data_IF_232561343107
#
_entry.id   IF_232561343107
#
_cell.length_a   1.000
_cell.length_b   1.000
_cell.length_c   1.000
_cell.angle_alpha   90.00
_cell.angle_beta   90.00
_cell.angle_gamma   90.00
#
_symmetry.space_group_name_H-M   'P 1'
#
loop_
_entity.id
_entity.type
_entity.pdbx_description
1 polymer ?
#
# COMPACT_ATOMS: atom_id res chain seq x y z
N UNK A 1 18.06 33.17 -3.14
CA UNK A 1 17.53 33.31 -1.76
C UNK A 1 16.31 32.12 -1.63
N UNK A 2 15.96 31.86 -0.22
CA UNK A 2 15.13 30.74 -0.28
C UNK A 2 14.12 30.98 0.37
N UNK A 3 13.03 30.49 -1.03
CA UNK A 3 11.38 31.00 -0.70
C UNK A 3 11.05 30.48 0.46
N UNK A 4 9.52 31.45 1.68
CA UNK A 4 8.95 31.03 2.18
C UNK A 4 7.99 30.35 1.61
N UNK A 5 7.81 29.06 1.51
CA UNK A 5 6.48 28.54 1.33
C UNK A 5 5.59 28.00 2.36
N UNK A 6 4.32 28.77 2.23
CA UNK A 6 2.76 28.16 3.58
C UNK A 6 1.79 27.36 3.13
N UNK A 7 1.46 26.25 3.31
CA UNK A 7 0.38 25.52 3.18
C UNK A 7 -0.34 25.86 4.18
N UNK A 8 -2.07 25.34 4.41
CA UNK A 8 -2.47 25.06 5.30
C UNK A 8 -4.02 24.67 4.72
N UNK A 9 -4.72 23.77 6.10
CA UNK A 9 -6.37 23.34 5.82
C UNK A 9 -6.89 23.35 7.13
N UNK A 10 -7.59 23.01 7.03
CA UNK A 10 -8.78 22.94 8.34
C UNK A 10 -9.52 21.52 8.53
N UNK A 11 -9.69 20.83 9.57
CA UNK A 11 -10.20 19.65 9.73
C UNK A 11 -11.26 19.42 9.52
N UNK A 12 -11.84 20.40 9.37
CA UNK A 12 -13.58 20.64 9.11
C UNK A 12 -13.93 21.97 8.15
N UNK A 13 -14.99 22.32 6.97
CA UNK A 13 -14.94 22.65 5.93
C UNK A 13 -15.94 24.21 6.60
N UNK A 14 -16.75 23.57 8.24
CA UNK A 14 -17.43 24.64 8.58
C UNK A 14 -17.88 24.03 9.77
N UNK A 15 -18.74 25.50 11.26
CA UNK A 15 -18.58 24.84 11.83
C UNK A 15 -19.39 25.93 12.83
N UNK A 16 -20.19 25.11 14.09
CA UNK A 16 -21.75 26.44 13.98
C UNK A 16 -20.61 27.09 15.27
N UNK A 17 -21.74 28.04 15.78
CA UNK A 17 -21.15 28.67 17.47
C UNK A 17 -20.75 27.87 18.56
N UNK A 18 -19.75 27.83 19.47
CA UNK A 18 -19.49 26.97 20.12
C UNK A 18 -18.84 25.45 19.73
N UNK A 19 -18.62 25.28 18.65
CA UNK A 19 -17.24 24.44 17.34
C UNK A 19 -16.43 24.64 17.70
N UNK A 20 -15.58 24.04 17.97
CA UNK A 20 -13.81 23.72 17.43
C UNK A 20 -13.73 23.34 16.15
N UNK A 21 -12.81 24.23 15.62
CA UNK A 21 -11.87 23.91 14.13
C UNK A 21 -10.67 23.63 14.44
N UNK A 22 -10.08 23.14 13.81
CA UNK A 22 -8.54 23.50 14.04
C UNK A 22 -7.39 23.14 12.61
N UNK A 23 -6.57 24.46 12.82
CA UNK A 23 -6.27 24.32 11.54
C UNK A 23 -4.54 24.12 11.91
N UNK A 24 -4.48 23.77 10.39
CA UNK A 24 -2.88 22.61 10.29
C UNK A 24 -2.07 23.57 9.31
N UNK A 25 -1.74 23.78 9.78
CA UNK A 25 -0.21 25.05 8.95
C UNK A 25 1.04 24.40 8.63
N UNK A 26 1.67 23.86 7.41
CA UNK A 26 2.53 23.40 6.91
C UNK A 26 3.76 24.85 6.49
N UNK A 27 4.80 25.37 6.93
CA UNK A 27 6.06 26.47 6.48
C UNK A 27 7.37 25.48 6.46
N UNK A 28 8.00 26.30 5.15
CA UNK A 28 9.56 26.06 5.12
C UNK A 28 9.80 26.99 5.12
N UNK A 29 11.11 27.55 5.46
CA UNK A 29 12.18 28.30 5.59
C UNK A 29 11.61 29.59 6.81
N UNK A 30 10.41 29.34 7.55
CA UNK A 30 10.02 30.04 8.63
C UNK A 30 9.76 29.20 10.14
N UNK A 31 10.03 29.59 11.51
CA UNK A 31 9.48 29.67 12.74
C UNK A 31 8.56 30.00 13.02
N UNK A 32 8.12 31.12 12.83
CA UNK A 32 6.61 31.98 13.31
C UNK A 32 5.95 32.32 12.01
N UNK A 33 4.72 32.45 12.08
CA UNK A 33 3.56 33.34 11.28
C UNK A 33 2.71 34.09 11.90
N UNK A 34 2.04 35.04 11.49
CA UNK A 34 0.92 35.64 12.28
C UNK A 34 -0.39 35.23 11.19
N UNK A 35 -1.21 34.91 11.97
CA UNK A 35 -2.61 34.53 11.76
C UNK A 35 -3.33 35.44 12.62
N UNK A 36 -4.26 35.69 11.78
CA UNK A 36 -5.22 36.83 11.35
C UNK A 36 -6.82 36.23 11.25
N UNK A 37 -8.21 35.94 11.41
CA UNK A 37 -9.28 35.33 11.00
C UNK A 37 -9.39 36.83 10.27
N UNK A 38 -10.16 36.69 9.05
CA UNK A 38 -10.98 37.46 8.25
C UNK A 38 -12.26 37.23 7.73
N UNK A 39 -13.12 37.78 7.44
CA UNK A 39 -14.72 37.79 7.10
C UNK A 39 -14.24 37.92 5.23
N UNK A 40 -14.29 37.08 4.26
CA UNK A 40 -14.07 37.21 2.86
C UNK A 40 -15.34 37.99 2.00
N UNK A 41 -15.25 39.16 1.92
CA UNK A 41 -16.72 39.55 1.53
C UNK A 41 -16.31 39.63 -0.08
N UNK A 42 -15.40 39.54 -0.89
CA UNK A 42 -15.32 40.01 -2.55
C UNK A 42 -13.92 38.82 -2.89
N UNK A 43 -13.61 38.71 -3.46
CA UNK A 43 -12.40 37.37 -3.84
C UNK A 43 -12.06 37.98 -5.28
N UNK A 44 -12.31 38.54 -6.27
CA UNK A 44 -12.43 38.64 -8.12
C UNK A 44 -11.46 40.21 -7.87
N UNK A 45 -10.10 40.10 -8.45
CA UNK A 45 -8.93 41.39 -8.39
C UNK A 45 -9.16 41.69 -9.72
N UNK A 46 -9.69 41.58 -10.40
CA UNK A 46 -10.28 42.40 -12.00
C UNK A 46 -10.87 43.79 -11.63
N UNK A 47 -9.68 44.50 -12.70
CA UNK A 47 -9.44 46.31 -12.23
C UNK A 47 -10.66 46.62 -12.67
N UNK A 48 -12.09 46.41 -13.44
CA UNK A 48 -13.26 46.79 -13.76
C UNK A 48 -14.22 46.50 -12.58
N UNK A 49 -13.87 45.43 -11.44
CA UNK A 49 -14.50 45.39 -10.69
C UNK A 49 -14.13 46.15 -9.08
N UNK A 50 -15.33 45.45 -8.25
CA UNK A 50 -14.63 46.24 -7.00
C UNK A 50 -13.52 45.63 -6.23
N UNK A 51 -12.86 44.74 -6.87
CA UNK A 51 -11.45 44.41 -6.38
C UNK A 51 -11.68 43.26 -5.26
N UNK A 52 -10.55 42.70 -4.53
CA UNK A 52 -10.27 41.95 -3.42
C UNK A 52 -10.69 42.70 -2.21
N UNK A 53 -11.56 41.95 -1.45
CA UNK A 53 -12.08 42.49 0.05
C UNK A 53 -12.39 42.01 1.12
N UNK A 54 -11.61 42.05 2.06
CA UNK A 54 -11.86 41.27 3.41
C UNK A 54 -11.95 42.18 4.32
N UNK A 55 -12.57 42.24 5.92
CA UNK A 55 -12.18 42.73 7.15
C UNK A 55 -12.01 41.77 7.81
N UNK A 56 -11.03 42.04 8.80
CA UNK A 56 -10.03 41.65 9.94
C UNK A 56 -11.49 41.48 11.21
N UNK A 57 -11.56 40.23 11.62
CA UNK A 57 -12.13 39.94 12.37
C UNK A 57 -11.54 39.57 14.01
N UNK A 58 -11.96 40.26 14.87
CA UNK A 58 -11.07 40.09 16.32
C UNK A 58 -11.39 38.80 16.66
N UNK A 59 -9.98 38.01 16.74
CA UNK A 59 -10.16 36.58 17.09
C UNK A 59 -9.29 36.12 18.43
N UNK A 60 -9.47 35.40 19.15
CA UNK A 60 -8.74 35.01 20.20
C UNK A 60 -7.67 34.05 19.74
N UNK A 61 -7.60 33.63 18.41
CA UNK A 61 -6.06 33.11 17.46
C UNK A 61 -5.25 33.95 17.30
N UNK A 62 -5.91 34.90 17.14
CA UNK A 62 -5.29 36.14 15.88
C UNK A 62 -3.53 36.30 16.73
N UNK A 63 -2.76 36.49 16.00
CA UNK A 63 -1.26 36.99 16.60
C UNK A 63 -0.30 35.47 16.37
N UNK A 64 1.05 35.72 16.75
CA UNK A 64 2.19 35.14 16.08
C UNK A 64 1.80 34.05 16.91
N UNK A 65 2.28 32.07 15.75
CA UNK A 65 2.04 31.36 16.33
C UNK A 65 3.67 30.28 15.68
N UNK A 66 4.36 29.46 16.56
CA UNK A 66 4.97 28.73 16.25
C UNK A 66 4.70 28.18 15.03
N UNK A 67 5.86 28.07 13.95
CA UNK A 67 5.46 26.83 12.51
C UNK A 67 6.22 25.77 12.40
N UNK A 68 6.16 24.91 11.45
CA UNK A 68 7.33 23.98 11.33
C UNK A 68 6.85 23.72 9.72
N UNK A 69 7.70 22.61 8.87
CA UNK A 69 7.40 22.09 8.01
C UNK A 69 6.55 20.75 8.64
N UNK A 70 5.53 20.31 8.03
CA UNK A 70 4.77 19.26 8.19
C UNK A 70 5.03 18.10 7.08
N UNK A 71 5.61 17.19 7.29
CA UNK A 71 5.42 16.32 6.44
C UNK A 71 4.20 15.39 5.82
N UNK A 72 4.01 15.76 4.83
CA UNK A 72 3.19 14.60 3.83
C UNK A 72 3.36 13.39 3.81
N UNK A 73 3.32 12.62 4.07
CA UNK A 73 2.94 10.88 4.08
C UNK A 73 2.26 10.73 2.76
N UNK A 74 2.90 10.57 1.33
CA UNK A 74 1.87 10.17 -0.13
C UNK A 74 1.40 8.43 -0.06
N UNK A 75 0.79 8.06 -0.88
CA UNK A 75 0.05 7.36 -1.50
C UNK A 75 -0.58 5.92 -0.59
N UNK A 76 -1.61 5.67 -1.41
CA UNK A 76 -2.63 4.25 -0.46
C UNK A 76 -1.29 3.24 0.09
N UNK A 77 -2.08 2.67 0.79
CA UNK A 77 -1.48 1.69 1.70
C UNK A 77 -2.28 0.69 2.45
N UNK A 78 -2.47 -0.58 3.06
CA UNK A 78 -2.86 -1.10 3.62
C UNK A 78 -2.35 -1.82 4.45
N UNK A 79 -2.10 -1.00 6.12
CA UNK A 79 -1.40 -1.72 7.37
C UNK A 79 -2.56 -2.53 8.31
N UNK A 80 -1.23 -3.56 8.87
CA UNK A 80 -2.39 -4.81 9.23
C UNK A 80 -1.95 -4.78 10.68
N UNK A 81 -3.03 -4.74 11.61
CA UNK A 81 -3.35 -4.74 12.87
C UNK A 81 -2.40 -5.97 13.29
N UNK A 82 -1.59 -5.72 14.05
CA UNK A 82 -0.46 -7.24 14.41
C UNK A 82 0.15 -7.22 15.47
N UNK A 83 -0.86 -6.98 16.61
CA UNK A 83 -0.12 -6.34 17.91
C UNK A 83 0.79 -7.59 18.45
N UNK A 84 0.74 -8.93 18.23
CA UNK A 84 1.32 -10.30 18.61
C UNK A 84 2.17 -10.91 18.02
N UNK A 85 3.21 -9.86 16.85
CA UNK A 85 3.81 -10.07 16.33
C UNK A 85 4.08 -11.86 15.17
N UNK A 86 2.58 -11.76 14.76
CA UNK A 86 2.23 -13.45 13.96
C UNK A 86 3.04 -13.14 12.64
N UNK A 87 3.70 -12.22 11.99
CA UNK A 87 4.05 -11.36 10.51
C UNK A 87 5.40 -11.14 10.75
N UNK A 88 5.92 -10.91 11.68
CA UNK A 88 7.43 -10.82 12.51
C UNK A 88 8.48 -12.02 11.96
N UNK A 89 7.69 -12.78 10.80
CA UNK A 89 8.65 -14.40 10.41
C UNK A 89 9.74 -14.18 9.96
N UNK A 90 10.48 -14.52 10.99
CA UNK A 90 12.43 -15.09 10.64
C UNK A 90 12.26 -16.41 10.51
N UNK A 91 10.96 -17.44 10.77
CA UNK A 91 11.52 -18.79 10.05
C UNK A 91 11.04 -19.11 8.74
N UNK A 92 10.87 -20.39 8.42
CA UNK A 92 10.24 -20.70 6.78
C UNK A 92 8.36 -19.94 6.58
N UNK A 93 8.47 -19.18 5.33
CA UNK A 93 7.27 -18.86 4.77
C UNK A 93 6.71 -18.87 3.60
N UNK A 94 6.05 -18.17 3.30
CA UNK A 94 5.30 -17.99 2.01
C UNK A 94 4.37 -16.85 2.01
N UNK A 95 4.44 -15.88 1.02
CA UNK A 95 3.65 -14.43 0.46
C UNK A 95 3.01 -14.80 -0.86
N UNK A 96 1.49 -14.57 -0.88
CA UNK A 96 1.06 -14.74 -2.19
C UNK A 96 0.14 -13.57 -2.55
N UNK A 97 -0.33 -13.30 -3.24
CA UNK A 97 -1.04 -12.32 -3.96
C UNK A 97 -2.22 -12.69 -5.22
N UNK A 98 -3.36 -11.78 -5.86
CA UNK A 98 -3.45 -11.69 -6.76
C UNK A 98 -3.37 -10.17 -7.41
N UNK A 99 -1.82 -9.83 -8.39
CA UNK A 99 -1.83 -8.81 -8.42
C UNK A 99 -2.19 -7.95 -9.69
N UNK A 100 -2.56 -6.62 -10.22
CA UNK A 100 -2.89 -5.92 -11.48
C UNK A 100 -2.11 -4.73 -11.91
N UNK A 101 -0.56 -4.91 -12.23
CA UNK A 101 0.41 -3.55 -11.81
C UNK A 101 -0.14 -3.07 -13.15
N UNK A 102 -0.50 -1.48 -13.11
CA UNK A 102 -0.30 -0.08 -13.84
C UNK A 102 0.61 0.20 -14.31
N UNK A 103 1.30 0.41 -13.43
CA UNK A 103 2.78 0.54 -13.47
C UNK A 103 4.39 0.17 -13.03
N UNK A 104 4.51 -1.19 -13.78
CA UNK A 104 5.25 -2.24 -13.76
C UNK A 104 6.89 -1.74 -13.35
N UNK A 105 6.77 -0.79 -14.45
CA UNK A 105 8.25 0.05 -15.04
C UNK A 105 8.68 1.11 -14.02
N UNK A 106 8.21 1.56 -12.75
CA UNK A 106 8.05 2.93 -12.56
C UNK A 106 8.89 2.49 -10.88
N UNK A 107 10.44 2.01 -11.17
CA UNK A 107 11.07 1.75 -9.96
C UNK A 107 10.10 0.23 -9.43
N UNK A 108 11.02 0.40 -8.29
CA UNK A 108 10.80 -0.05 -6.85
C UNK A 108 9.77 -0.42 -6.26
N UNK A 109 8.66 -1.51 -6.07
CA UNK A 109 7.45 -1.28 -5.71
C UNK A 109 7.11 -2.23 -5.05
N UNK A 110 6.76 -2.31 -3.52
CA UNK A 110 6.70 -3.08 -2.58
C UNK A 110 4.51 -3.39 -3.12
N UNK A 111 4.61 -5.07 -2.77
CA UNK A 111 3.26 -5.01 -3.17
C UNK A 111 2.54 -5.38 -1.50
N UNK A 112 3.63 -6.86 -0.93
CA UNK A 112 2.63 -7.04 0.41
C UNK A 112 4.35 -7.48 0.94
N UNK A 113 4.51 -6.87 2.30
CA UNK A 113 5.51 -7.31 3.15
C UNK A 113 5.81 -6.45 5.06
N UNK A 114 6.43 -7.23 5.66
CA UNK A 114 6.72 -6.40 6.64
C UNK A 114 8.28 -6.19 6.72
N UNK A 115 8.80 -4.99 5.72
CA UNK A 115 9.66 -4.46 5.41
C UNK A 115 10.48 -2.97 5.70
N UNK A 116 11.82 -2.92 6.61
CA UNK A 116 11.52 -1.67 6.65
C UNK A 116 12.90 -1.13 5.85
N UNK A 117 13.36 0.20 5.32
CA UNK A 117 14.26 0.07 4.45
C UNK A 117 15.37 1.09 5.45
N UNK A 118 15.22 1.30 6.14
CA UNK A 118 15.60 2.14 7.15
C UNK A 118 16.87 1.49 8.45
N UNK A 119 15.72 0.08 8.26
CA UNK A 119 16.20 -1.02 9.10
C UNK A 119 16.90 -1.62 8.44
N UNK A 120 16.82 -1.90 6.91
CA UNK A 120 17.50 -3.16 5.81
C UNK A 120 16.88 -4.44 6.48
N UNK A 121 15.91 -4.86 7.12
CA UNK A 121 15.36 -6.07 7.74
C UNK A 121 13.93 -6.52 7.20
N UNK A 122 13.53 -7.38 7.40
CA UNK A 122 12.03 -8.21 7.08
C UNK A 122 12.19 -9.20 5.78
N UNK A 123 11.40 -9.35 5.12
CA UNK A 123 10.56 -9.72 4.03
C UNK A 123 9.37 -8.97 3.71
N UNK A 124 9.52 -8.71 1.63
CA UNK A 124 8.77 -8.13 1.08
C UNK A 124 8.54 -9.41 -0.15
N UNK A 125 7.44 -8.98 -0.82
CA UNK A 125 7.41 -9.32 -1.96
C UNK A 125 6.54 -7.97 -2.92
N UNK A 126 7.15 -7.38 -4.17
CA UNK A 126 8.13 -6.38 -5.10
C UNK A 126 7.85 -6.99 -6.68
N UNK A 127 7.93 -5.94 -6.83
CA UNK A 127 8.36 -5.55 -8.40
C UNK A 127 9.93 -4.59 -8.31
N UNK A 128 10.86 -4.99 -8.96
CA UNK A 128 11.70 -4.43 -9.34
C UNK A 128 12.06 -3.27 -9.81
N UNK A 129 13.24 -2.54 -10.33
CA UNK A 129 13.15 -1.51 -10.96
C UNK A 129 13.43 -1.98 -12.80
N UNK A 130 13.40 -3.25 -13.06
CA UNK A 130 13.19 -4.13 -14.27
C UNK A 130 11.57 -4.52 -14.94
N UNK A 131 10.95 -4.07 -13.46
CA UNK A 131 9.45 -4.23 -14.00
C UNK A 131 9.04 -5.95 -13.89
N UNK A 132 10.47 -6.72 -13.00
CA UNK A 132 10.15 -8.16 -12.97
C UNK A 132 9.19 -8.20 -11.19
N UNK A 133 8.73 -9.35 -11.16
CA UNK A 133 8.25 -9.79 -9.84
C UNK A 133 9.76 -10.32 -8.97
N UNK A 134 9.86 -9.52 -7.93
CA UNK A 134 11.28 -10.05 -6.99
C UNK A 134 10.45 -10.32 -5.33
N UNK A 135 11.32 -11.33 -4.92
CA UNK A 135 11.23 -11.40 -3.36
C UNK A 135 12.49 -11.02 -2.92
N UNK A 136 12.47 -10.22 -1.45
CA UNK A 136 13.67 -10.23 -1.00
C UNK A 136 13.65 -10.12 0.49
N UNK A 137 14.54 -10.04 1.29
CA UNK A 137 15.08 -10.48 2.45
C UNK A 137 16.26 -9.43 3.30
N UNK A 138 15.64 -9.26 4.44
CA UNK A 138 16.88 -8.17 4.83
C UNK A 138 17.21 -8.34 6.63
N UNK A 139 18.37 -8.61 6.72
CA UNK A 139 19.03 -8.99 8.02
C UNK A 139 19.14 -7.89 9.46
N UNK A 140 19.24 -6.54 8.85
CA UNK A 140 19.42 -5.34 9.35
C UNK A 140 20.81 -4.83 9.13
N UNK A 141 21.66 -5.41 8.10
CA UNK A 141 22.95 -4.99 7.71
C UNK A 141 23.01 -4.97 6.12
N UNK A 142 22.30 -6.58 5.57
CA UNK A 142 22.25 -6.34 4.07
C UNK A 142 20.62 -6.98 3.30
N UNK A 143 20.91 -6.65 2.67
CA UNK A 143 19.70 -7.66 1.48
C UNK A 143 19.97 -8.74 0.30
N UNK A 144 19.34 -9.73 -0.04
CA UNK A 144 19.41 -10.45 -0.65
C UNK A 144 17.96 -10.71 -1.77
N UNK A 145 18.18 -11.07 -3.18
CA UNK A 145 16.94 -11.10 -3.20
C UNK A 145 16.46 -12.25 -4.63
N UNK A 146 15.43 -12.77 -4.12
CA UNK A 146 15.06 -13.86 -5.87
C UNK A 146 14.09 -12.44 -7.28
N UNK A 147 14.44 -13.20 -8.40
CA UNK A 147 13.90 -12.08 -9.55
C UNK A 147 13.44 -13.35 -10.53
N UNK A 148 12.23 -13.02 -10.81
CA UNK A 148 11.21 -13.93 -12.10
C UNK A 148 12.30 -13.47 -13.15
N UNK A 149 12.41 -14.44 -14.26
CA UNK A 149 13.06 -14.56 -15.96
C UNK A 149 12.10 -13.81 -16.66
N UNK A 150 11.17 -13.22 -16.37
CA UNK A 150 10.33 -12.52 -17.44
C UNK A 150 9.55 -11.19 -16.39
N UNK A 151 9.27 -9.61 -17.72
CA UNK A 151 8.95 -8.96 -16.75
C UNK A 151 7.52 -9.06 -16.29
N UNK A 152 6.51 -8.49 -15.47
CA UNK A 152 5.30 -8.39 -15.05
C UNK A 152 4.67 -7.27 -16.19
N UNK A 153 3.65 -8.06 -17.00
CA UNK A 153 2.82 -6.81 -17.78
C UNK A 153 1.77 -5.86 -17.53
N UNK A 154 2.48 -4.61 -18.08
CA UNK A 154 0.82 -3.58 -16.78
C UNK A 154 -0.27 -3.99 -17.51
N UNK A 155 -1.20 -3.71 -16.54
CA UNK A 155 -3.16 -4.19 -17.00
C UNK A 155 -3.50 -5.29 -17.39
N UNK A 156 -2.41 -6.48 -16.57
CA UNK A 156 -2.63 -7.88 -16.76
C UNK A 156 -2.80 -8.61 -15.19
N UNK A 157 -4.22 -9.44 -15.04
CA UNK A 157 -4.01 -10.03 -13.65
C UNK A 157 -2.70 -11.20 -13.15
N UNK A 158 -1.84 -11.15 -12.09
CA UNK A 158 -1.55 -11.97 -12.22
C UNK A 158 -1.51 -12.72 -10.81
N UNK A 159 -1.52 -13.91 -10.63
CA UNK A 159 -1.12 -14.90 -9.17
C UNK A 159 0.24 -15.10 -9.24
N UNK A 160 0.80 -14.11 -7.68
CA UNK A 160 2.32 -14.40 -7.69
C UNK A 160 2.76 -15.00 -6.37
N UNK A 161 3.58 -15.37 -5.93
CA UNK A 161 3.86 -16.11 -4.90
C UNK A 161 5.30 -16.32 -4.30
N UNK A 162 6.03 -16.16 -3.39
CA UNK A 162 7.02 -16.25 -2.94
C UNK A 162 7.19 -17.09 -1.75
N UNK A 163 8.06 -18.59 -1.51
CA UNK A 163 8.84 -19.18 -0.70
C UNK A 163 9.78 -18.97 -0.01
N UNK A 164 10.23 -18.88 1.03
CA UNK A 164 11.27 -19.27 1.11
C UNK A 164 11.59 -19.91 2.83
N UNK A 165 12.93 -20.91 2.68
CA UNK A 165 13.36 -21.51 4.40
C UNK A 165 14.34 -20.78 4.85
N UNK A 166 14.45 -20.57 5.67
CA UNK A 166 16.22 -19.66 6.08
C UNK A 166 17.24 -20.88 6.59
N UNK A 167 16.57 -22.07 7.22
CA UNK A 167 17.53 -23.09 7.24
C UNK A 167 18.20 -23.43 6.01
N UNK A 168 17.45 -23.69 5.11
CA UNK A 168 18.34 -24.08 3.69
C UNK A 168 18.79 -23.31 2.89
N UNK A 169 18.13 -22.16 3.15
CA UNK A 169 18.18 -20.90 2.13
C UNK A 169 17.82 -20.96 0.93
N UNK A 170 16.92 -21.51 1.05
CA UNK A 170 15.64 -21.99 -1.10
C UNK A 170 15.22 -21.17 -0.03
N UNK A 171 14.78 -19.96 -1.87
CA UNK A 171 13.95 -19.28 -1.99
C UNK A 171 12.89 -19.99 -3.43
N UNK A 172 11.96 -20.07 -3.40
CA UNK A 172 11.05 -20.25 -4.67
C UNK A 172 10.13 -19.18 -5.13
N UNK A 173 10.32 -18.26 -6.42
CA UNK A 173 9.51 -17.30 -6.99
C UNK A 173 8.59 -18.09 -8.24
N UNK A 174 7.10 -17.58 -7.90
CA UNK A 174 6.54 -17.81 -9.13
C UNK A 174 5.57 -16.79 -9.55
N UNK A 175 5.58 -17.25 -10.99
CA UNK A 175 4.42 -16.23 -11.46
C UNK A 175 3.53 -16.70 -12.68
N UNK A 176 2.00 -16.96 -12.59
CA UNK A 176 1.37 -16.77 -13.48
C UNK A 176 0.49 -15.97 -13.81
N UNK A 177 0.31 -15.00 -15.47
CA UNK A 177 -0.92 -14.62 -15.51
C UNK A 177 -2.50 -15.01 -15.82
N UNK A 178 -3.26 -14.11 -15.46
CA UNK A 178 -4.52 -14.43 -15.06
C UNK A 178 -5.74 -13.99 -15.66
N UNK A 179 -5.18 -14.72 -17.11
CA UNK A 179 -6.33 -13.19 -18.42
C UNK A 179 -7.80 -14.41 -18.17
N UNK A 180 -8.69 -13.63 -17.98
CA UNK A 180 -10.44 -14.01 -18.64
C UNK A 180 -10.53 -13.17 -19.77
N UNK A 181 -11.34 -13.21 -20.69
CA UNK A 181 -12.06 -12.11 -21.41
C UNK A 181 -12.36 -10.72 -20.93
N UNK A 182 -12.90 -10.11 -19.68
CA UNK A 182 -13.36 -9.13 -19.01
C UNK A 182 -12.12 -8.10 -17.93
N UNK A 183 -11.10 -9.58 -17.58
CA UNK A 183 -10.37 -8.87 -16.40
C UNK A 183 -9.04 -7.84 -16.89
N UNK A 184 -8.79 -7.98 -17.82
CA UNK A 184 -7.51 -7.20 -18.29
C UNK A 184 -7.35 -6.87 -19.68
N UNK A 185 -6.24 -5.97 -20.32
CA UNK A 185 -6.34 -5.21 -20.89
C UNK A 185 -6.13 -5.99 -22.26
N UNK A 186 -5.54 -7.55 -22.31
CA UNK A 186 -5.40 -8.39 -23.63
C UNK A 186 -6.37 -9.69 -22.99
N UNK A 187 -7.09 -10.07 -23.86
CA UNK A 187 -7.39 -11.59 -23.72
C UNK A 187 -6.86 -12.33 -23.96
N UNK A 188 -7.17 -13.92 -24.39
CA UNK A 188 -6.89 -15.27 -24.16
C UNK A 188 -6.21 -15.49 -25.75
N UNK A 189 -6.74 -14.57 -26.81
CA UNK A 189 -6.14 -14.47 -27.96
C UNK A 189 -4.80 -13.87 -28.12
N UNK A 190 -4.23 -13.09 -27.27
CA UNK A 190 -2.98 -12.75 -27.22
C UNK A 190 -1.63 -13.85 -26.79
N UNK A 191 -0.61 -13.84 -27.92
CA UNK A 191 0.17 -14.64 -27.84
C UNK A 191 1.10 -14.91 -26.72
N UNK A 192 0.65 -15.16 -25.10
CA UNK A 192 0.79 -14.22 -23.71
C UNK A 192 1.43 -15.23 -23.00
N UNK A 193 2.40 -15.77 -22.85
CA UNK A 193 3.09 -16.70 -22.62
C UNK A 193 4.29 -15.62 -20.93
N UNK A 194 3.64 -15.22 -19.72
CA UNK A 194 4.62 -14.71 -19.03
C UNK A 194 4.32 -15.49 -17.72
N UNK A 195 4.78 -16.73 -17.65
CA UNK A 195 4.76 -17.77 -16.59
C UNK A 195 5.89 -17.54 -16.40
N UNK A 196 6.41 -17.45 -14.69
CA UNK A 196 7.59 -17.83 -14.49
C UNK A 196 7.99 -18.44 -13.02
N UNK A 197 8.92 -19.80 -13.16
CA UNK A 197 9.18 -19.99 -11.35
C UNK A 197 10.94 -20.17 -11.53
N UNK A 198 11.39 -19.57 -10.93
CA UNK A 198 12.49 -19.84 -10.21
C UNK A 198 13.03 -20.03 -8.93
N UNK A 199 13.86 -20.70 -8.71
CA UNK A 199 14.35 -21.06 -7.79
C UNK A 199 15.96 -20.89 -7.35
N UNK A 200 16.42 -20.41 -6.53
CA UNK A 200 17.60 -20.05 -6.07
C UNK A 200 18.03 -19.91 -4.32
N UNK A 201 19.36 -20.17 -4.18
CA UNK A 201 19.49 -19.95 -2.77
C UNK A 201 20.15 -18.69 -2.40
N UNK A 202 19.33 -17.79 -1.04
CA UNK A 202 19.71 -16.47 -1.27
C UNK A 202 20.34 -17.18 0.31
N UNK A 203 21.49 -16.23 0.87
CA UNK A 203 22.07 -15.98 1.47
C UNK A 203 21.95 -15.49 2.83
N UNK A 204 21.24 -14.53 3.12
CA UNK A 204 20.53 -14.08 4.32
C UNK A 204 19.57 -14.77 5.04
N UNK A 205 19.54 -14.58 6.35
CA UNK A 205 18.10 -15.24 7.10
C UNK A 205 17.74 -14.23 7.67
N UNK A 206 16.46 -13.63 7.38
CA UNK A 206 15.43 -12.40 7.93
C UNK A 206 15.80 -12.30 8.99
N UNK A 207 15.91 -11.16 9.26
CA UNK A 207 15.48 -10.10 10.98
C UNK A 207 14.27 -9.75 10.54
N UNK A 208 13.41 -9.91 12.08
CA UNK A 208 12.42 -8.97 11.67
C UNK A 208 12.58 -7.54 11.96
N UNK A 209 11.43 -6.65 11.14
CA UNK A 209 11.28 -5.06 10.98
C UNK A 209 10.58 -4.74 12.31
N UNK A 210 10.81 -3.65 12.37
CA UNK A 210 9.97 -3.02 13.91
C UNK A 210 9.16 -2.50 13.10
N UNK A 211 8.63 -2.56 11.46
CA UNK A 211 7.64 -1.84 11.29
C UNK A 211 5.99 -2.77 11.03
N UNK A 212 5.34 -2.21 10.86
CA UNK A 212 4.17 -3.36 10.40
C UNK A 212 4.01 -4.16 9.07
N UNK A 213 3.61 -4.87 8.78
CA UNK A 213 2.95 -5.30 7.96
C UNK A 213 2.48 -4.81 6.90
N UNK A 214 2.24 -4.53 5.71
CA UNK A 214 1.85 -3.31 4.92
C UNK A 214 2.17 -3.92 3.58
N UNK A 215 0.48 -3.62 2.80
CA UNK A 215 0.62 -3.49 0.98
C UNK A 215 0.53 -2.43 0.57
N UNK A 216 1.16 -2.46 -0.89
CA UNK A 216 1.41 -1.02 -1.81
C UNK A 216 1.90 -0.08 -1.55
N UNK A 217 3.09 -0.70 -0.23
CA UNK A 217 4.35 0.00 0.24
C UNK A 217 5.17 -0.57 1.05
N UNK A 218 6.63 -0.37 1.09
CA UNK A 218 7.59 -0.33 2.84
C UNK A 218 7.64 0.89 3.70
N UNK A 219 7.98 0.73 4.48
CA UNK A 219 8.16 1.72 5.79
C UNK A 219 9.46 1.97 5.37
N UNK A 220 9.93 3.55 5.85
CA UNK A 220 11.20 4.15 5.94
C UNK A 220 10.98 5.20 6.51
N UNK A 221 12.05 5.77 6.75
CA UNK A 221 12.41 6.59 8.18
C UNK A 221 13.33 7.88 7.72
N UNK A 222 13.28 8.89 8.09
CA UNK A 222 14.71 9.69 8.07
C UNK A 222 14.22 10.99 9.25
N UNK A 223 15.33 11.34 9.91
CA UNK A 223 15.47 11.95 11.33
C UNK A 223 14.59 13.37 11.38
N UNK A 224 14.34 13.66 10.45
CA UNK A 224 13.59 14.80 10.51
C UNK A 224 11.98 14.57 10.29
N UNK A 225 11.96 14.24 9.40
CA UNK A 225 10.72 13.82 8.24
C UNK A 225 9.91 12.21 9.14
N UNK A 226 10.23 11.52 9.84
CA UNK A 226 10.34 10.25 11.11
C UNK A 226 9.75 9.36 10.16
N UNK A 227 9.15 8.30 10.41
CA UNK A 227 8.57 7.40 9.60
C UNK A 227 7.69 7.70 8.54
N UNK A 228 7.81 7.13 7.26
CA UNK A 228 6.75 7.69 5.59
C UNK A 228 6.75 6.54 5.05
N UNK A 229 5.73 6.23 4.14
CA UNK A 229 6.04 5.39 2.90
C UNK A 229 6.67 5.45 2.05
N UNK A 230 7.29 4.29 1.22
CA UNK A 230 8.11 4.47 0.22
C UNK A 230 7.74 3.21 -0.71
N UNK A 231 8.26 2.81 -2.01
CA UNK A 231 8.35 1.61 -2.54
C UNK A 231 6.58 1.58 -3.37
N UNK A 232 6.14 2.66 -3.17
CA UNK A 232 4.62 2.76 -3.35
C UNK A 232 4.37 2.14 -4.56
N UNK A 233 2.99 0.93 -4.20
CA UNK A 233 2.48 0.13 -5.54
C UNK A 233 1.47 0.88 -6.34
N UNK A 234 1.45 0.79 -7.74
CA UNK A 234 0.40 1.45 -8.42
C UNK A 234 0.10 0.05 -9.26
N UNK A 235 -1.42 -0.30 -8.94
CA UNK A 235 -2.21 -1.22 -9.26
C UNK A 235 -3.12 -1.79 -8.31
N UNK A 236 -4.20 -3.11 -8.59
CA UNK A 236 -4.89 -3.86 -7.65
C UNK A 236 -3.74 -4.96 -7.27
N UNK A 237 -4.52 -5.18 -5.57
CA UNK A 237 -4.24 -6.27 -5.00
C UNK A 237 -5.48 -6.80 -4.04
N UNK A 238 -5.13 -8.58 -4.89
CA UNK A 238 -6.69 -9.12 -4.30
C UNK A 238 -6.61 -10.25 -4.08
N UNK A 239 -7.27 -10.83 -3.48
CA UNK A 239 -6.78 -12.30 -2.14
C UNK A 239 -5.67 -12.62 -2.07
N UNK A 240 -5.18 -11.88 -0.95
CA UNK A 240 -3.71 -12.41 -0.58
C UNK A 240 -3.38 -12.78 0.82
N UNK A 241 -2.25 -13.83 1.03
CA UNK A 241 -2.01 -14.55 2.57
C UNK A 241 -0.37 -14.72 2.77
N UNK A 242 -0.69 -15.00 3.80
CA UNK A 242 0.83 -15.63 4.14
C UNK A 242 0.85 -16.95 5.00
N UNK A 243 2.17 -17.78 4.65
CA UNK A 243 1.96 -19.45 5.26
C UNK A 243 3.18 -18.86 6.46
N UNK A 244 3.52 -19.63 7.40
CA UNK A 244 4.32 -19.87 8.38
C UNK A 244 5.14 -20.61 8.03
N UNK A 245 4.89 -21.54 6.56
CA UNK A 245 5.83 -22.56 5.98
C UNK A 245 6.31 -22.04 5.05
N UNK A 246 7.52 -22.63 4.42
CA UNK A 246 7.90 -22.65 2.74
C UNK A 246 6.81 -23.98 1.91
N UNK A 247 6.12 -23.36 1.01
CA UNK A 247 5.50 -23.87 0.59
C UNK A 247 6.52 -24.70 -1.13
N UNK A 248 5.75 -25.52 -1.52
CA UNK A 248 6.30 -25.88 -2.80
C UNK A 248 5.37 -25.19 -4.18
N UNK A 249 5.83 -25.61 -5.26
CA UNK A 249 5.15 -25.29 -6.89
C UNK A 249 3.97 -26.08 -6.77
N UNK A 250 3.78 -26.89 -6.24
CA UNK A 250 2.22 -27.09 -6.53
C UNK A 250 1.79 -27.15 -5.88
N UNK A 251 1.97 -26.77 -4.25
CA UNK A 251 0.70 -26.30 -3.42
C UNK A 251 0.89 -24.74 -3.64
N UNK A 252 1.74 -23.99 -4.43
CA UNK A 252 1.33 -22.72 -4.87
C UNK A 252 0.23 -22.60 -5.57
N UNK A 253 0.38 -23.67 -6.63
CA UNK A 253 -0.78 -23.68 -7.46
C UNK A 253 -1.77 -24.27 -6.82
N UNK A 254 -2.08 -25.04 -6.05
CA UNK A 254 -3.11 -25.39 -5.38
C UNK A 254 -3.92 -24.24 -4.86
N UNK A 255 -3.07 -23.17 -4.01
CA UNK A 255 -3.67 -22.17 -3.43
C UNK A 255 -4.21 -21.48 -4.80
N UNK A 256 -3.57 -21.06 -5.50
CA UNK A 256 -3.88 -20.40 -7.56
C UNK A 256 -5.30 -21.09 -7.78
N UNK A 257 -5.49 -22.18 -7.40
CA UNK A 257 -6.71 -22.98 -8.28
C UNK A 257 -7.65 -23.06 -6.89
N UNK A 258 -7.81 -22.15 -5.69
CA UNK A 258 -8.44 -22.12 -4.78
C UNK A 258 -8.66 -23.24 -4.04
N UNK A 259 -7.69 -24.57 -3.90
CA UNK A 259 -7.71 -24.86 -2.57
C UNK A 259 -7.23 -24.86 -1.36
N UNK A 260 -7.95 -25.64 -0.51
CA UNK A 260 -7.51 -25.58 1.03
C UNK A 260 -5.91 -25.91 0.87
N UNK A 261 -5.08 -25.64 1.50
CA UNK A 261 -4.20 -26.77 2.49
C UNK A 261 -4.33 -26.51 3.65
N UNK A 262 -3.67 -27.96 4.07
CA UNK A 262 -3.46 -28.28 5.79
C UNK A 262 -1.94 -28.59 5.34
N UNK A 263 -1.69 -27.89 6.92
CA UNK A 263 -1.88 -26.59 7.22
C UNK A 263 -2.46 -25.64 6.55
N UNK A 264 -3.14 -24.77 7.13
CA UNK A 264 -3.65 -23.23 6.15
C UNK A 264 -2.99 -22.15 6.69
N UNK A 265 -3.15 -21.19 5.66
CA UNK A 265 -2.45 -19.90 5.69
C UNK A 265 -2.59 -18.85 7.65
N UNK A 266 -1.21 -18.57 7.56
CA UNK A 266 -0.94 -17.88 8.53
C UNK A 266 -2.09 -16.59 9.14
N UNK A 267 -2.21 -16.01 7.55
CA UNK A 267 -3.28 -14.79 6.95
C UNK A 267 -3.93 -15.02 5.80
N UNK A 268 -5.41 -14.84 5.98
CA UNK A 268 -5.87 -14.85 4.20
C UNK A 268 -7.04 -13.70 4.57
N UNK A 269 -6.27 -12.97 3.39
CA UNK A 269 -7.24 -11.71 3.73
C UNK A 269 -7.91 -11.98 2.04
N UNK A 270 -9.31 -11.63 2.39
CA UNK A 270 -10.27 -11.08 1.38
C UNK A 270 -10.77 -9.85 1.74
N UNK A 271 -10.45 -9.58 0.22
CA UNK A 271 -10.66 -7.87 0.00
C UNK A 271 -12.27 -7.60 -0.33
N UNK A 272 -12.99 -8.10 -0.71
CA UNK A 272 -14.74 -8.04 -0.33
C UNK A 272 -15.47 -8.61 0.92
N UNK A 273 -14.41 -9.42 1.66
CA UNK A 273 -15.07 -9.86 2.88
C UNK A 273 -15.77 -8.93 3.88
N UNK A 274 -17.02 -8.89 4.13
CA UNK A 274 -17.41 -7.63 4.95
C UNK A 274 -18.27 -6.28 3.93
N UNK A 275 -18.54 -6.82 2.65
CA UNK A 275 -18.77 -5.84 1.63
C UNK A 275 -20.65 -5.97 1.93
N UNK A 276 -21.63 -5.30 1.43
CA UNK A 276 -22.94 -5.11 1.65
C UNK A 276 -23.53 -3.88 1.11
N UNK A 277 -25.06 -4.29 1.47
CA UNK A 277 -25.83 -2.86 0.66
C UNK A 277 -25.92 -1.94 2.02
N UNK A 278 -25.08 -1.89 3.32
CA UNK A 278 -24.79 -0.74 3.29
C UNK A 278 -23.35 0.36 3.06
N UNK A 279 -22.55 -0.16 2.64
CA UNK A 279 -21.27 -0.11 1.61
C UNK A 279 -20.20 -0.62 1.85
N UNK A 280 -19.36 -0.30 2.32
CA UNK A 280 -17.94 -0.37 2.40
C UNK A 280 -16.74 0.22 3.31
N UNK A 281 -16.29 -0.16 4.14
CA UNK A 281 -15.27 0.14 5.17
C UNK A 281 -14.01 0.13 4.58
N UNK A 282 -13.04 0.93 5.20
CA UNK A 282 -11.51 0.67 5.35
C UNK A 282 -11.11 -0.61 5.61
N UNK A 283 -11.70 -1.65 5.80
CA UNK A 283 -10.91 -2.72 6.52
C UNK A 283 -10.97 -4.08 5.39
N UNK A 284 -9.76 -4.79 5.40
CA UNK A 284 -9.50 -5.50 5.10
C UNK A 284 -9.21 -6.80 5.93
N UNK A 285 -10.33 -7.57 6.03
CA UNK A 285 -10.66 -8.79 6.78
C UNK A 285 -9.80 -9.80 6.18
N UNK A 286 -9.12 -10.25 7.46
CA UNK A 286 -8.52 -11.86 7.53
C UNK A 286 -9.80 -12.57 7.78
N UNK A 287 -9.77 -13.92 6.41
CA UNK A 287 -10.92 -14.89 6.98
C UNK A 287 -10.05 -16.05 7.42
N UNK A 288 -8.95 -15.77 7.85
CA UNK A 288 -8.15 -17.13 8.49
C UNK A 288 -7.96 -16.89 10.36
N UNK A 289 -6.95 -17.80 10.87
CA UNK A 289 -7.24 -18.06 12.05
C UNK A 289 -7.34 -16.80 12.91
N UNK A 290 -6.17 -15.97 12.74
CA UNK A 290 -5.63 -14.76 13.51
C UNK A 290 -6.24 -13.50 13.54
N UNK A 291 -7.23 -13.35 12.68
CA UNK A 291 -8.05 -12.23 12.33
C UNK A 291 -7.12 -10.49 12.61
N UNK A 292 -5.76 -10.88 11.71
CA UNK A 292 -5.32 -9.74 11.21
C UNK A 292 -5.64 -9.35 10.50
N UNK A 293 -6.22 -8.28 10.69
CA UNK A 293 -7.32 -7.20 9.69
C UNK A 293 -6.02 -6.17 9.25
N UNK A 294 -6.44 -5.95 7.95
CA UNK A 294 -6.25 -4.87 7.46
C UNK A 294 -6.97 -3.13 7.56
N UNK A 295 -6.11 -2.24 7.22
CA UNK A 295 -7.07 -1.18 7.46
C UNK A 295 -6.14 -0.15 6.37
N UNK A 296 -7.29 0.63 5.43
CA UNK A 296 -6.22 1.61 4.12
C UNK A 296 -6.15 2.58 4.67
N UNK A 297 -4.87 3.02 4.37
CA UNK A 297 -4.57 4.18 4.65
C UNK A 297 -4.62 5.30 3.40
N UNK A 298 -4.86 6.42 3.35
CA UNK A 298 -5.28 7.73 2.27
C UNK A 298 -6.40 6.83 1.25
N UNK A 299 -6.99 6.20 2.04
CA UNK A 299 -8.32 5.47 1.42
C UNK A 299 -7.73 5.09 -0.60
N UNK A 300 -7.24 3.55 -0.41
CA UNK A 300 -6.89 3.02 -1.55
C UNK A 300 -8.36 2.63 -1.66
N UNK A 301 -9.00 2.46 -3.45
CA UNK A 301 -10.15 2.40 -3.98
C UNK A 301 -10.42 1.30 -3.66
N UNK A 302 -11.79 0.82 -3.22
CA UNK A 302 -12.22 -0.13 -2.53
C UNK A 302 -13.54 -0.73 -3.65
N UNK A 303 -14.02 -1.84 -4.16
CA UNK A 303 -14.73 -2.66 -4.91
C UNK A 303 -14.38 -2.70 -5.83
N UNK A 304 -12.94 -2.47 -6.45
CA UNK A 304 -12.69 -2.31 -7.70
C UNK A 304 -12.84 -3.92 -8.55
N UNK A 305 -13.09 -3.75 -9.50
CA UNK A 305 -13.10 -5.20 -10.51
C UNK A 305 -11.79 -6.15 -10.66
N UNK A 306 -11.95 -7.60 -9.65
CA UNK A 306 -11.30 -8.34 -8.83
C UNK A 306 -10.50 -9.44 -10.03
N UNK A 307 -9.82 -9.90 -9.84
CA UNK A 307 -8.62 -11.08 -11.20
C UNK A 307 -10.09 -12.07 -11.60
N UNK A 308 -11.11 -12.51 -11.34
CA UNK A 308 -12.19 -12.94 -11.14
C UNK A 308 -13.11 -12.80 -12.21
N UNK A 309 -13.71 -11.42 -12.32
CA UNK A 309 -14.53 -10.62 -12.56
C UNK A 309 -14.72 -10.89 -14.05
N UNK A 310 -16.18 -11.35 -14.24
CA UNK A 310 -16.88 -12.04 -15.17
C UNK A 310 -17.39 -10.92 -16.62
N UNK A 311 -17.30 -9.80 -16.06
CA UNK A 311 -18.58 -8.95 -16.77
C UNK A 311 -19.91 -9.53 -16.67
N UNK A 312 -20.40 -9.94 -15.90
CA UNK A 312 -21.79 -10.47 -15.51
C UNK A 312 -22.52 -9.31 -14.79
N UNK A 313 -21.96 -8.73 -13.82
CA UNK A 313 -22.41 -7.92 -12.84
C UNK A 313 -21.58 -6.92 -12.37
N UNK A 314 -21.77 -6.14 -12.99
CA UNK A 314 -21.53 -4.39 -12.68
C UNK A 314 -21.20 -4.19 -10.98
N UNK A 315 -22.43 -4.27 -10.61
CA UNK A 315 -22.95 -3.87 -9.09
C UNK A 315 -22.08 -4.67 -8.33
N UNK A 316 -20.68 -4.59 -7.63
CA UNK A 316 -20.08 -5.34 -6.82
C UNK A 316 -20.89 -5.64 -5.21
N UNK A 317 -22.11 -5.15 -4.75
CA UNK A 317 -23.04 -5.39 -4.14
C UNK A 317 -23.57 -7.06 -4.57
N UNK A 318 -23.85 -7.12 -5.52
CA UNK A 318 -24.45 -8.62 -5.55
C UNK A 318 -23.37 -9.64 -6.44
N UNK A 319 -22.35 -8.82 -6.64
CA UNK A 319 -21.00 -10.02 -6.39
C UNK A 319 -19.97 -9.56 -5.80
N UNK A 320 -20.04 -9.13 -4.67
CA UNK A 320 -18.45 -9.20 -3.70
C UNK A 320 -17.49 -9.90 -4.54
#
# INVERSE_FOLDING_TARGET
MATTTITGYTDKVSVAPGAEISFHISVENADSAHVEIVRLIHGDEHPDGPGFIEEVIASSVAGDHPVKKQFVDVGNAVVVDDPADYLALTGPLTIHAYIFPTTPNKGRQVLLGRFSLTESAGYALGINGEGRLTFWVGDGSDTDEITSQVPLMHHTWYFVSASFDPRSGKALLHQEAVVGPYNGRLGKVAPFDHRSSVEQKLRIKPKSATTPFMWGAASNSAPIRGSYKDFTYNGKIDRSGVFDRALTIDEMKAVHAGQHLSPGPLVNWDTAEGYGPDGIDDLVRDTGPNALHGRGVQRPVRAMTGYNWSGKHDDWRVAP
#
